data_IF_924372077908
#
_entry.id   IF_924372077908
#
_cell.length_a   1.000
_cell.length_b   1.000
_cell.length_c   1.000
_cell.angle_alpha   90.00
_cell.angle_beta   90.00
_cell.angle_gamma   90.00
#
_symmetry.space_group_name_H-M   'P 1'
#
loop_
_entity.id
_entity.type
_entity.pdbx_description
1 polymer ?
#
# COMPACT_ATOMS: atom_id res chain seq x y z
N UNK A 1 -6.62 -44.42 -0.17
CA UNK A 1 -7.55 -43.00 -0.54
C UNK A 1 -6.63 -41.64 -0.18
N UNK A 2 -6.06 -41.70 -1.46
CA UNK A 2 -4.98 -40.28 -1.51
C UNK A 2 -6.06 -38.70 -1.73
N UNK A 3 -5.81 -38.06 -0.36
CA UNK A 3 -6.13 -36.53 -1.11
C UNK A 3 -5.79 -36.15 -2.12
N UNK A 4 -6.52 -36.17 -3.17
CA UNK A 4 -5.78 -34.62 -3.97
C UNK A 4 -5.85 -33.33 -3.18
N UNK A 5 -5.03 -32.53 -3.07
CA UNK A 5 -4.70 -31.36 -2.93
C UNK A 5 -5.26 -30.78 -4.32
N UNK A 6 -6.10 -30.04 -4.35
CA UNK A 6 -6.29 -28.65 -5.28
C UNK A 6 -4.97 -27.59 -5.28
N UNK A 7 -4.30 -27.22 -5.95
CA UNK A 7 -3.72 -26.02 -5.47
C UNK A 7 -4.76 -24.95 -5.40
N UNK A 8 -4.91 -24.51 -4.45
CA UNK A 8 -5.51 -23.09 -4.47
C UNK A 8 -5.04 -22.06 -5.29
N UNK A 9 -5.58 -21.41 -6.44
CA UNK A 9 -5.57 -20.64 -7.41
C UNK A 9 -5.05 -19.50 -6.04
N UNK A 10 -3.22 -19.20 -6.30
CA UNK A 10 -3.22 -17.57 -5.59
C UNK A 10 -4.04 -16.62 -5.59
N UNK A 11 -5.56 -16.02 -5.27
CA UNK A 11 -5.67 -14.92 -5.62
C UNK A 11 -4.98 -13.71 -5.65
N UNK A 12 -4.46 -13.08 -6.80
CA UNK A 12 -3.67 -11.92 -6.66
C UNK A 12 -4.99 -10.95 -7.03
N UNK A 13 -4.74 -9.47 -6.49
CA UNK A 13 -6.02 -8.33 -7.16
C UNK A 13 -4.40 -7.10 -7.05
N UNK A 14 -4.40 -6.46 -7.73
CA UNK A 14 -3.92 -4.86 -8.30
C UNK A 14 -4.92 -4.69 -8.14
N UNK A 15 -4.30 -2.84 -6.86
CA UNK A 15 -4.62 -1.63 -7.18
C UNK A 15 -4.16 -0.73 -8.17
N UNK A 16 -4.80 -0.47 -9.20
CA UNK A 16 -4.51 0.74 -9.68
C UNK A 16 -5.03 1.90 -9.48
N UNK A 17 -3.58 2.88 -10.12
CA UNK A 17 -3.84 4.15 -9.96
C UNK A 17 -5.08 5.26 -9.95
N UNK A 18 -5.83 6.02 -8.76
CA UNK A 18 -7.00 6.94 -9.11
C UNK A 18 -7.47 6.56 -8.32
N UNK A 19 -6.97 6.64 -6.44
CA UNK A 19 -7.68 6.73 -5.29
C UNK A 19 -8.68 5.21 -4.79
N UNK A 20 -8.00 4.20 -5.20
CA UNK A 20 -8.59 3.11 -4.74
C UNK A 20 -8.07 2.07 -4.02
N UNK A 21 -8.94 0.79 -3.71
CA UNK A 21 -8.27 0.06 -2.46
C UNK A 21 -8.64 -1.14 -2.29
N UNK A 22 -7.94 -2.48 -1.95
CA UNK A 22 -8.83 -3.54 -2.56
C UNK A 22 -8.78 -4.48 -0.57
N UNK A 23 -9.22 -5.39 -0.67
CA UNK A 23 -9.68 -6.15 0.57
C UNK A 23 -9.67 -7.75 -0.02
N UNK A 24 -8.77 -8.46 1.02
CA UNK A 24 -8.53 -9.73 0.88
C UNK A 24 -8.60 -10.48 2.02
N UNK A 25 -8.84 -11.78 1.94
CA UNK A 25 -9.02 -12.42 3.43
C UNK A 25 -8.40 -13.59 2.99
N UNK A 26 -8.02 -14.84 3.49
CA UNK A 26 -7.11 -16.21 4.50
C UNK A 26 -6.31 -16.20 3.24
N UNK A 27 -6.30 -15.97 1.78
CA UNK A 27 -4.54 -16.08 1.40
C UNK A 27 -4.90 -15.53 -0.24
N UNK A 28 -3.64 -15.14 -0.72
CA UNK A 28 -3.74 -14.26 -1.94
C UNK A 28 -2.19 -12.84 -1.51
N UNK A 29 -2.43 -12.21 -2.63
CA UNK A 29 -1.64 -10.90 -2.67
C UNK A 29 -2.02 -9.46 -2.54
N UNK A 30 -2.51 -8.81 -2.66
CA UNK A 30 -2.63 -7.62 -2.56
C UNK A 30 -1.36 -6.52 -3.10
N UNK A 31 -1.55 -6.40 -4.30
CA UNK A 31 -0.61 -5.32 -5.13
C UNK A 31 -0.74 -3.93 -5.51
N UNK A 32 0.13 -3.11 -5.82
CA UNK A 32 0.02 -1.34 -6.30
C UNK A 32 1.15 -1.34 -6.73
N UNK A 33 1.35 -0.73 -7.72
CA UNK A 33 2.52 -0.12 -8.34
C UNK A 33 2.85 1.70 -8.37
N UNK A 34 3.45 1.63 -8.84
CA UNK A 34 4.12 2.80 -9.11
C UNK A 34 3.92 4.32 -8.25
N UNK A 35 3.78 4.00 -6.85
CA UNK A 35 3.82 4.77 -5.86
C UNK A 35 5.01 6.02 -6.16
N UNK A 36 5.01 7.26 -7.18
CA UNK A 36 5.66 8.29 -7.04
C UNK A 36 5.43 9.04 -6.16
N UNK A 37 4.08 10.19 -6.39
CA UNK A 37 3.94 10.86 -5.59
C UNK A 37 2.70 10.97 -4.31
N UNK A 38 1.92 9.60 -5.56
CA UNK A 38 0.74 8.83 -4.64
C UNK A 38 1.07 8.05 -2.98
N UNK A 39 0.31 7.94 -2.56
CA UNK A 39 0.64 6.72 -1.25
C UNK A 39 -0.06 5.71 -1.26
N UNK A 40 0.56 4.44 -0.77
CA UNK A 40 0.36 3.38 -0.40
C UNK A 40 -0.59 2.73 0.77
N UNK A 41 -1.11 2.80 1.00
CA UNK A 41 -1.47 2.13 2.75
C UNK A 41 -1.65 0.64 2.58
N UNK A 42 -1.05 0.05 3.99
CA UNK A 42 -1.33 -1.46 3.70
C UNK A 42 -1.57 -2.07 5.39
N UNK A 43 -2.87 -2.70 5.38
CA UNK A 43 -3.15 -2.55 6.88
C UNK A 43 -2.98 -4.56 6.68
N UNK A 44 -2.30 -5.08 8.03
CA UNK A 44 -2.64 -6.69 7.78
C UNK A 44 -3.44 -6.88 8.71
N UNK A 45 -4.16 -8.15 9.40
CA UNK A 45 -4.45 -8.49 10.72
C UNK A 45 -4.18 -10.01 10.45
N UNK A 46 -3.39 -10.56 11.31
CA UNK A 46 -3.17 -11.98 11.74
C UNK A 46 -4.90 -12.78 11.86
N UNK A 47 -5.59 -12.31 12.58
CA UNK A 47 -6.61 -12.84 13.28
C UNK A 47 -7.91 -11.65 12.69
N UNK A 48 -8.96 -12.32 11.64
CA UNK A 48 -8.55 -13.07 10.92
C UNK A 48 -8.48 -13.21 9.82
N UNK A 49 -7.05 -12.74 9.89
CA UNK A 49 -6.61 -13.17 9.04
C UNK A 49 -6.78 -12.42 7.19
N UNK A 50 -7.10 -10.85 7.28
CA UNK A 50 -7.63 -10.61 6.46
C UNK A 50 -6.23 -8.95 6.12
N UNK A 51 -6.33 -8.73 4.46
CA UNK A 51 -5.35 -7.78 4.55
C UNK A 51 -6.40 -6.31 3.70
N UNK A 52 -6.06 -4.98 4.03
CA UNK A 52 -6.45 -4.23 2.85
C UNK A 52 -4.95 -3.85 2.29
N UNK A 53 -5.27 -2.64 1.04
CA UNK A 53 -4.12 -1.76 0.16
C UNK A 53 -4.92 -1.23 -0.62
N UNK A 54 -4.37 -0.20 0.39
CA UNK A 54 -4.66 1.21 -1.18
C UNK A 54 -3.69 2.27 -1.78
N UNK A 55 -4.21 2.51 -2.65
CA UNK A 55 -3.39 3.44 -3.69
C UNK A 55 -3.81 4.65 -3.71
N UNK A 56 -3.59 6.13 -2.99
CA UNK A 56 -4.10 7.39 -2.44
C UNK A 56 -4.06 8.18 -3.33
N UNK A 57 -4.43 9.33 -3.60
CA UNK A 57 -4.31 10.27 -4.55
C UNK A 57 -3.47 11.49 -3.70
N UNK A 58 -2.54 12.08 -3.74
CA UNK A 58 -2.15 13.37 -2.50
C UNK A 58 -3.26 14.14 -2.69
N UNK A 59 -4.01 14.49 -1.24
CA UNK A 59 -5.12 15.29 -1.23
C UNK A 59 -6.46 15.09 -1.16
N UNK A 60 -6.51 13.99 -1.59
CA UNK A 60 -7.97 13.26 -0.87
C UNK A 60 -7.75 11.52 -0.03
N UNK A 61 -8.99 12.32 1.04
CA UNK A 61 -8.41 10.73 1.65
C UNK A 61 -9.83 10.38 2.32
N UNK A 62 -11.03 10.48 1.38
CA UNK A 62 -12.39 9.97 1.17
C UNK A 62 -12.22 8.56 0.89
N UNK A 63 -11.81 8.06 0.21
CA UNK A 63 -11.28 6.66 -0.13
C UNK A 63 -10.31 5.54 0.86
N UNK A 64 -9.21 6.51 1.51
CA UNK A 64 -8.81 6.28 2.39
C UNK A 64 -9.56 6.03 3.75
N UNK A 65 -10.06 6.95 4.15
CA UNK A 65 -10.88 6.93 5.18
C UNK A 65 -12.02 5.79 5.30
N UNK A 66 -12.35 5.42 3.89
CA UNK A 66 -13.74 4.46 3.53
C UNK A 66 -12.67 2.80 3.85
N UNK A 67 -11.61 2.86 3.30
CA UNK A 67 -10.77 1.43 3.96
C UNK A 67 -10.45 1.22 4.81
N UNK A 68 -10.22 2.49 5.97
CA UNK A 68 -9.47 2.53 7.16
C UNK A 68 -10.73 2.08 8.11
N UNK A 69 -11.97 2.76 8.02
CA UNK A 69 -13.76 2.19 8.78
C UNK A 69 -13.93 0.87 7.92
N UNK A 70 -13.44 0.16 6.91
CA UNK A 70 -13.72 -1.01 7.17
C UNK A 70 -13.05 -1.93 7.46
N UNK A 71 -11.51 -1.71 7.45
CA UNK A 71 -10.77 -2.11 8.42
C UNK A 71 -11.02 -2.48 9.55
N UNK A 72 -11.19 -1.32 9.99
CA UNK A 72 -11.81 -1.33 11.67
C UNK A 72 -13.10 -2.36 11.97
N UNK A 73 -13.78 -2.33 11.30
CA UNK A 73 -15.15 -3.11 11.10
C UNK A 73 -14.84 -4.61 11.52
N UNK A 74 -13.78 -4.73 10.60
CA UNK A 74 -13.78 -6.24 10.15
C UNK A 74 -12.53 -7.18 11.22
N UNK A 75 -11.15 -5.86 11.90
CA UNK A 75 -10.43 -6.54 12.47
C UNK A 75 -10.68 -6.31 14.04
N UNK A 76 -10.95 -7.79 14.32
CA UNK A 76 -11.09 -7.58 15.89
C UNK A 76 -9.94 -7.32 16.98
N UNK A 77 -8.90 -7.15 16.24
CA UNK A 77 -7.78 -6.82 17.27
C UNK A 77 -7.10 -5.40 16.74
N UNK A 78 -7.60 -4.45 16.61
CA UNK A 78 -7.13 -3.23 15.82
C UNK A 78 -5.83 -2.98 15.90
N UNK A 79 -5.55 -3.02 17.76
CA UNK A 79 -3.93 -2.73 17.92
C UNK A 79 -2.98 -3.40 17.99
N UNK A 80 -3.55 -5.18 17.29
CA UNK A 80 -2.40 -5.96 16.54
C UNK A 80 -2.22 -5.96 15.13
N UNK A 81 -2.82 -5.04 14.33
CA UNK A 81 -2.62 -5.01 13.11
C UNK A 81 -1.40 -4.34 13.31
N UNK A 82 -0.46 -5.01 11.92
CA UNK A 82 0.45 -4.58 11.08
C UNK A 82 0.57 -3.92 9.91
N UNK A 83 1.36 -2.50 9.98
CA UNK A 83 0.80 -1.13 8.91
C UNK A 83 2.00 -1.31 8.33
N UNK A 84 1.54 -0.51 6.96
CA UNK A 84 2.53 -0.39 6.09
C UNK A 84 2.20 1.21 5.15
N UNK A 85 3.05 2.08 5.20
CA UNK A 85 2.72 3.47 4.06
C UNK A 85 4.07 3.49 3.62
N UNK A 86 3.77 3.88 2.17
CA UNK A 86 5.12 3.98 0.98
C UNK A 86 4.55 4.95 0.22
N UNK A 87 5.78 5.54 -0.59
CA UNK A 87 5.57 6.38 -1.75
C UNK A 87 5.28 7.84 -1.07
N UNK A 88 4.80 8.91 -1.40
CA UNK A 88 4.88 9.91 -1.54
C UNK A 88 5.86 10.64 -1.80
N UNK A 89 6.50 10.79 -2.95
CA UNK A 89 7.38 11.55 -3.05
C UNK A 89 7.77 12.59 -3.44
N UNK A 90 8.81 13.05 -2.35
CA UNK A 90 8.73 14.89 -2.34
C UNK A 90 10.06 15.49 -3.25
N UNK A 91 10.41 14.70 -4.14
CA UNK A 91 11.28 14.93 -5.38
C UNK A 91 10.17 16.01 -6.32
N UNK A 92 11.00 16.87 -6.82
CA UNK A 92 10.19 17.71 -8.12
C UNK A 92 9.93 16.96 -9.01
N UNK A 93 9.02 16.59 -9.20
CA UNK A 93 8.11 16.11 -10.38
C UNK A 93 7.95 17.49 -11.46
N UNK A 94 9.04 17.32 -12.47
CA UNK A 94 8.62 18.35 -13.46
C UNK A 94 7.13 18.16 -13.98
N UNK A 95 6.57 19.13 -13.86
CA UNK A 95 4.99 18.53 -14.05
C UNK A 95 3.66 18.83 -13.33
N UNK A 96 4.37 18.50 -11.29
CA UNK A 96 3.59 18.06 -10.80
C UNK A 96 3.03 20.00 -10.45
N UNK A 97 1.72 19.65 -10.03
CA UNK A 97 0.88 20.80 -9.08
C UNK A 97 1.20 20.78 -7.60
N UNK A 98 1.73 19.49 -7.14
CA UNK A 98 2.47 18.90 -5.77
C UNK A 98 2.74 19.89 -5.01
N UNK A 99 3.01 20.68 -4.10
CA UNK A 99 4.14 21.06 -3.51
C UNK A 99 4.68 19.85 -2.67
N UNK A 100 5.98 20.02 -2.18
CA UNK A 100 6.75 19.37 -1.12
C UNK A 100 5.96 19.46 0.31
N UNK A 101 5.68 20.60 0.39
CA UNK A 101 4.53 20.90 1.74
C UNK A 101 3.20 19.88 1.72
N UNK A 102 2.35 20.05 0.93
CA UNK A 102 1.36 19.34 0.29
C UNK A 102 1.54 17.96 0.55
N UNK A 103 2.42 17.12 0.52
CA UNK A 103 3.04 15.90 0.12
C UNK A 103 3.32 15.62 1.86
N UNK A 104 4.13 16.54 2.53
CA UNK A 104 4.54 16.25 3.55
C UNK A 104 3.91 16.50 4.69
N UNK A 105 2.27 16.82 4.73
CA UNK A 105 1.25 17.18 4.98
C UNK A 105 -0.15 16.29 4.92
N UNK A 106 0.29 15.77 3.51
CA UNK A 106 -0.66 14.30 3.19
C UNK A 106 -0.36 13.23 4.26
N UNK A 107 1.09 12.79 4.06
CA UNK A 107 2.28 11.45 5.10
C UNK A 107 1.30 11.65 6.16
N UNK A 108 1.90 13.45 6.96
CA UNK A 108 1.16 12.86 8.18
C UNK A 108 -0.48 12.76 8.49
N UNK A 109 -1.20 13.61 7.88
CA UNK A 109 -2.82 13.34 7.89
C UNK A 109 -2.90 11.91 8.35
N UNK A 110 -2.37 10.88 7.00
CA UNK A 110 -2.08 9.42 6.65
C UNK A 110 -1.55 8.83 8.51
N UNK A 111 -0.79 8.90 8.57
CA UNK A 111 -0.12 8.72 9.96
C UNK A 111 -1.11 8.66 11.25
N UNK A 112 -1.84 10.03 11.06
CA UNK A 112 -2.28 10.51 11.73
C UNK A 112 -3.67 9.23 12.16
N UNK A 113 -4.51 9.21 10.65
CA UNK A 113 -5.03 8.21 10.66
C UNK A 113 -5.51 7.30 10.83
N UNK A 114 -4.20 6.57 10.79
CA UNK A 114 -4.25 5.35 11.33
C UNK A 114 -3.51 4.95 12.62
N UNK A 115 -3.05 6.07 13.39
CA UNK A 115 -3.10 6.00 14.49
C UNK A 115 -4.73 6.10 15.35
N UNK A 116 -5.18 7.43 14.79
CA UNK A 116 -6.82 6.98 15.41
C UNK A 116 -7.33 5.82 15.20
N UNK A 117 -7.30 5.35 14.30
CA UNK A 117 -8.02 3.95 14.19
C UNK A 117 -7.54 2.68 14.32
N UNK A 118 -6.27 2.53 14.94
CA UNK A 118 -5.29 1.37 15.04
C UNK A 118 -4.95 1.89 16.18
N UNK A 119 -4.64 3.00 17.40
CA UNK A 119 -3.89 3.42 18.03
C UNK A 119 -2.14 3.56 17.93
N UNK A 120 -1.96 3.48 18.80
CA UNK A 120 -0.18 3.58 18.79
C UNK A 120 0.65 3.03 17.91
N UNK A 121 1.13 4.07 16.61
CA UNK A 121 1.79 3.28 15.85
C UNK A 121 3.24 2.86 15.96
N UNK A 122 3.85 2.64 16.98
CA UNK A 122 5.05 2.29 17.43
C UNK A 122 5.22 1.06 17.54
N UNK A 123 6.57 0.19 16.56
CA UNK A 123 6.54 -1.19 16.51
C UNK A 123 5.67 -1.83 15.77
N UNK A 124 4.65 -1.31 15.10
CA UNK A 124 3.96 -1.68 14.02
C UNK A 124 3.62 -1.49 12.55
N UNK A 125 4.53 -0.12 12.27
CA UNK A 125 4.20 0.15 11.11
C UNK A 125 5.44 0.26 10.53
N UNK A 126 5.46 -0.14 9.01
CA UNK A 126 6.73 -0.04 8.13
C UNK A 126 6.41 1.22 7.07
N UNK A 127 7.27 2.08 7.66
CA UNK A 127 7.46 3.19 6.63
C UNK A 127 8.76 3.36 5.95
N UNK A 128 8.24 3.31 4.58
CA UNK A 128 8.78 3.57 3.10
C UNK A 128 8.68 4.80 2.92
N UNK A 129 8.90 6.06 3.35
CA UNK A 129 8.87 7.60 2.16
C UNK A 129 9.91 7.51 1.57
N UNK A 130 9.49 7.94 0.10
CA UNK A 130 10.31 8.37 -0.95
C UNK A 130 10.92 9.90 -0.63
N UNK A 131 11.98 10.32 -0.60
CA UNK A 131 12.45 11.37 -0.45
C UNK A 131 13.37 12.14 -2.13
N UNK A 132 13.04 11.19 -2.78
CA UNK A 132 13.73 11.04 -4.04
C UNK A 132 13.13 10.76 -5.47
N UNK A 133 13.22 11.30 -6.42
CA UNK A 133 12.70 11.12 -7.60
C UNK A 133 12.31 9.58 -7.68
N UNK A 134 11.47 8.41 -6.97
CA UNK A 134 11.63 7.25 -7.35
C UNK A 134 9.78 6.96 -7.34
N UNK A 135 9.80 5.89 -7.94
CA UNK A 135 8.57 4.76 -7.35
C UNK A 135 8.64 3.89 -6.40
N UNK A 136 7.75 3.39 -5.57
CA UNK A 136 8.02 2.02 -4.82
C UNK A 136 6.72 1.14 -5.43
N UNK A 137 6.68 0.08 -5.79
CA UNK A 137 5.84 -1.04 -5.52
C UNK A 137 6.00 -1.64 -4.73
N UNK A 138 4.57 -2.01 -4.18
CA UNK A 138 4.11 -2.56 -2.59
C UNK A 138 3.33 -4.00 -3.17
N UNK A 139 3.81 -5.22 -2.30
CA UNK A 139 3.00 -6.56 -2.27
C UNK A 139 2.55 -6.97 -0.95
N UNK A 140 1.41 -7.00 -0.06
CA UNK A 140 1.16 -7.47 0.57
C UNK A 140 0.68 -8.94 0.47
N UNK A 141 1.33 -10.21 1.34
CA UNK A 141 0.91 -11.28 1.36
C UNK A 141 0.19 -11.59 2.46
N UNK A 142 -1.19 -11.96 1.99
CA UNK A 142 -2.33 -11.78 3.48
C UNK A 142 -2.23 -13.34 3.53
N UNK A 143 -1.54 -14.61 3.36
CA UNK A 143 -1.52 -15.12 3.85
C UNK A 143 -0.42 -15.19 5.43
N UNK A 144 0.59 -14.57 4.81
CA UNK A 144 1.91 -15.09 5.87
C UNK A 144 1.92 -13.11 6.44
N UNK A 145 1.38 -12.07 6.11
CA UNK A 145 1.54 -10.53 6.37
C UNK A 145 2.24 -9.95 6.12
N UNK A 146 3.41 -11.08 4.91
CA UNK A 146 4.82 -9.91 4.41
C UNK A 146 4.66 -9.60 3.68
N UNK A 147 5.26 -7.79 3.85
CA UNK A 147 4.92 -6.87 3.19
C UNK A 147 6.52 -6.58 2.14
N UNK A 148 6.52 -6.86 0.89
CA UNK A 148 7.75 -6.81 -0.39
C UNK A 148 7.49 -5.29 -0.75
N UNK A 149 8.48 -4.77 -1.30
CA UNK A 149 8.49 -3.39 -1.47
C UNK A 149 10.28 -3.14 -2.42
N UNK A 150 9.60 -2.82 -3.59
CA UNK A 150 10.52 -2.68 -4.89
C UNK A 150 10.61 -1.42 -5.12
N UNK A 151 11.89 -0.14 -5.05
CA UNK A 151 11.62 1.09 -5.23
C UNK A 151 12.72 1.12 -6.56
N UNK A 152 11.82 2.07 -7.63
CA UNK A 152 12.90 2.01 -8.72
C UNK A 152 12.92 3.40 -9.02
N UNK A 153 14.25 3.78 -9.08
CA UNK A 153 14.53 5.65 -9.63
C UNK A 153 13.43 5.76 -10.90
N UNK A 154 13.26 7.10 -10.72
CA UNK A 154 12.47 7.87 -12.17
C UNK A 154 13.48 8.61 -12.69
N UNK A 155 14.15 7.48 -13.57
CA UNK A 155 15.16 7.80 -14.83
C UNK A 155 14.62 8.83 -15.67
N UNK A 156 15.39 10.07 -16.12
CA UNK A 156 14.72 10.64 -17.01
C UNK A 156 15.40 10.54 -18.23
N UNK A 157 14.67 9.15 -18.72
CA UNK A 157 15.44 8.44 -20.43
C UNK A 157 14.12 8.99 -21.38
N UNK A 158 14.75 9.55 -22.44
CA UNK A 158 13.93 9.38 -23.58
C UNK A 158 13.59 7.93 -24.37
N UNK A 159 13.83 7.45 -23.64
CA UNK A 159 14.33 5.84 -24.18
C UNK A 159 14.06 4.81 -24.14
N UNK A 160 13.18 4.50 -22.59
CA UNK A 160 12.70 3.12 -22.08
C UNK A 160 11.34 2.98 -22.62
N UNK A 161 11.50 2.05 -23.13
CA UNK A 161 10.50 1.08 -23.70
C UNK A 161 8.98 0.18 -22.22
N UNK A 162 7.97 0.87 -22.28
CA UNK A 162 7.05 1.00 -21.13
C UNK A 162 7.35 -0.51 -20.28
N UNK A 163 7.28 -0.09 -19.02
CA UNK A 163 7.95 -1.34 -18.03
C UNK A 163 6.91 -3.10 -18.43
N UNK A 164 8.01 -3.94 -19.32
CA UNK A 164 7.04 -5.35 -19.05
C UNK A 164 6.88 -5.32 -17.92
N UNK A 165 5.80 -5.65 -17.27
CA UNK A 165 4.74 -6.39 -16.21
C UNK A 165 5.70 -7.18 -15.46
N UNK A 166 6.89 -6.54 -14.64
CA UNK A 166 7.19 -7.78 -13.93
C UNK A 166 6.12 -8.32 -12.85
N UNK A 167 5.72 -9.29 -12.83
CA UNK A 167 5.13 -9.89 -11.54
C UNK A 167 6.10 -10.52 -11.01
N UNK A 168 5.93 -9.58 -9.46
CA UNK A 168 6.61 -10.01 -8.28
C UNK A 168 6.08 -11.39 -7.68
N UNK A 169 7.30 -12.11 -8.22
CA UNK A 169 7.07 -13.86 -7.89
C UNK A 169 7.16 -14.50 -6.02
#
# INVERSE_FOLDING_TARGET
MSKMSFPEEKKHIEVGGGDDWAKLKLAGVLETLGLGPCVGVGVYSKVPKIGFLGHFIVGNTEQLNTMLQDAEKEIRYPATAQLWVGGGSIAPLEDSELSNEMILEYRATIEQALEDTFGPLEGRIKRDWLNENSCIDCSLNVRTGEIHTEITPVIPDDNDPPPEHRTLY
#
